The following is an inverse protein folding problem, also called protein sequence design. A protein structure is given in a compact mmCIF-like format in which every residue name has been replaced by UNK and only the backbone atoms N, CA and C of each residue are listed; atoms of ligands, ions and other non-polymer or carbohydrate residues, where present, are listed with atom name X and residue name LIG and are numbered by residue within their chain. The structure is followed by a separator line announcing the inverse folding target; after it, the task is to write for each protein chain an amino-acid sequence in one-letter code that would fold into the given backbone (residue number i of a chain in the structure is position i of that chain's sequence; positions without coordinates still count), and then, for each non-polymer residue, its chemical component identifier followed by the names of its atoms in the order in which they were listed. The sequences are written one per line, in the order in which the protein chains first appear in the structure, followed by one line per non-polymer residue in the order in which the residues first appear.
data_IF_960109622807
#
_entry.id   IF_960109622807
#
_cell.length_a   1.000
_cell.length_b   1.000
_cell.length_c   1.000
_cell.angle_alpha   90.00
_cell.angle_beta   90.00
_cell.angle_gamma   90.00
#
_symmetry.space_group_name_H-M   'P 1'
#
loop_
_entity.id
_entity.type
_entity.pdbx_description
1 polymer ?
#
# COMPACT_ATOMS: atom_id res chain seq x y z
N UNK A 1 -22.20 -20.11 -4.31
CA UNK A 1 -21.13 -19.28 -3.40
C UNK A 1 -19.83 -19.40 -4.55
N UNK A 2 -19.45 -18.28 -5.00
CA UNK A 2 -18.88 -17.99 -5.85
C UNK A 2 -17.09 -17.77 -5.01
N UNK A 3 -16.31 -18.21 -5.54
CA UNK A 3 -15.19 -18.52 -5.04
C UNK A 3 -14.27 -16.88 -4.78
N UNK A 4 -14.22 -16.60 -3.71
CA UNK A 4 -13.42 -15.48 -3.76
C UNK A 4 -11.80 -15.13 -4.43
N UNK A 5 -12.01 -13.85 -5.18
CA UNK A 5 -10.69 -13.66 -5.68
C UNK A 5 -10.45 -12.05 -5.91
N UNK A 6 -9.15 -12.18 -5.66
CA UNK A 6 -8.44 -10.78 -5.54
C UNK A 6 -8.04 -10.17 -7.29
N UNK A 7 -8.22 -9.09 -7.39
CA UNK A 7 -8.34 -8.47 -8.59
C UNK A 7 -7.01 -7.55 -8.65
N UNK A 8 -6.47 -7.50 -9.92
CA UNK A 8 -4.67 -7.01 -9.73
C UNK A 8 -5.29 -6.23 -11.17
N UNK A 9 -4.85 -4.58 -10.94
CA UNK A 9 -5.24 -3.92 -12.31
C UNK A 9 -4.22 -2.78 -12.03
N UNK A 10 -4.33 -1.65 -12.91
CA UNK A 10 -3.58 -0.80 -13.44
C UNK A 10 -2.38 -0.42 -14.41
N UNK A 11 -1.10 -0.21 -13.76
CA UNK A 11 0.07 -0.19 -14.10
C UNK A 11 0.81 -1.62 -14.49
N UNK A 12 0.42 -2.76 -14.89
CA UNK A 12 0.79 -3.84 -15.68
C UNK A 12 1.29 -3.89 -16.70
N UNK A 13 2.37 -4.60 -17.18
CA UNK A 13 2.60 -5.12 -18.80
C UNK A 13 1.52 -5.93 -19.51
N UNK A 14 0.26 -6.09 -18.81
CA UNK A 14 -0.66 -6.92 -19.34
C UNK A 14 -2.43 -6.35 -19.00
N UNK A 15 -3.15 -7.01 -19.77
CA UNK A 15 -4.71 -7.18 -19.07
C UNK A 15 -5.04 -7.13 -17.10
N UNK A 16 -6.00 -6.35 -17.01
CA UNK A 16 -6.64 -7.00 -15.46
C UNK A 16 -6.65 -8.37 -15.67
N UNK A 17 -6.15 -8.68 -14.36
CA UNK A 17 -6.68 -10.26 -13.86
C UNK A 17 -7.20 -10.59 -12.55
N UNK A 18 -7.18 -11.89 -12.36
CA UNK A 18 -7.89 -11.89 -11.21
C UNK A 18 -7.20 -13.53 -10.17
N UNK A 19 -6.69 -13.21 -9.11
CA UNK A 19 -6.46 -14.72 -8.54
C UNK A 19 -7.18 -15.20 -7.52
N UNK A 20 -7.20 -16.22 -7.65
CA UNK A 20 -8.16 -17.41 -6.68
C UNK A 20 -7.24 -17.69 -5.72
N UNK A 21 -7.52 -18.24 -4.49
CA UNK A 21 -6.52 -19.19 -2.95
C UNK A 21 -5.71 -19.72 -3.95
N UNK A 22 -6.31 -20.58 -4.94
CA UNK A 22 -5.79 -22.06 -5.64
C UNK A 22 -4.59 -21.17 -6.69
N UNK A 23 -5.01 -19.79 -7.57
CA UNK A 23 -3.74 -19.50 -8.38
C UNK A 23 -2.48 -19.04 -7.27
N UNK A 24 -2.96 -18.13 -6.38
CA UNK A 24 -1.92 -18.11 -5.06
C UNK A 24 -1.56 -18.90 -4.56
N UNK A 25 -1.35 -19.93 -4.21
CA UNK A 25 -0.79 -20.88 -4.09
C UNK A 25 -0.08 -22.10 -4.89
N UNK A 26 -0.39 -21.76 -6.25
CA UNK A 26 0.61 -21.97 -7.66
C UNK A 26 1.60 -21.13 -7.61
N UNK A 27 1.44 -19.82 -7.27
CA UNK A 27 2.89 -18.77 -7.40
C UNK A 27 4.25 -19.79 -7.23
N UNK A 28 5.23 -19.03 -7.14
CA UNK A 28 6.36 -19.72 -7.26
C UNK A 28 6.74 -20.03 -5.53
N UNK A 29 7.32 -21.16 -5.57
CA UNK A 29 7.77 -21.93 -4.27
C UNK A 29 8.56 -21.10 -3.54
N UNK A 30 9.03 -20.66 -4.12
CA UNK A 30 10.62 -19.50 -3.38
C UNK A 30 9.69 -18.30 -2.73
N UNK A 31 8.59 -17.84 -3.18
CA UNK A 31 7.77 -16.72 -2.81
C UNK A 31 6.75 -17.14 -1.86
N UNK A 32 6.56 -18.41 -1.61
CA UNK A 32 5.67 -19.12 -0.39
C UNK A 32 6.31 -18.84 0.93
N UNK A 33 5.22 -18.80 1.55
CA UNK A 33 5.38 -18.56 2.95
C UNK A 33 4.56 -19.90 3.73
N UNK A 34 5.23 -21.16 3.92
CA UNK A 34 4.15 -22.12 4.61
C UNK A 34 3.96 -21.78 5.86
N UNK A 35 4.50 -21.19 6.71
CA UNK A 35 3.91 -20.08 8.05
C UNK A 35 4.02 -18.83 8.52
N UNK A 36 2.94 -18.20 8.05
CA UNK A 36 2.74 -16.90 8.04
C UNK A 36 3.19 -16.65 9.64
N UNK A 37 2.83 -17.42 10.60
CA UNK A 37 3.73 -17.35 12.14
C UNK A 37 4.36 -17.30 12.07
N UNK A 38 5.58 -17.66 11.39
CA UNK A 38 6.60 -17.46 12.19
C UNK A 38 7.29 -16.11 11.64
N UNK A 39 6.50 -15.63 10.36
CA UNK A 39 7.33 -14.25 10.64
C UNK A 39 6.20 -13.22 11.29
N UNK A 40 5.35 -13.39 11.15
CA UNK A 40 4.13 -12.34 11.82
C UNK A 40 3.16 -13.13 13.22
N UNK A 41 4.14 -13.04 14.23
CA UNK A 41 3.37 -13.82 15.22
C UNK A 41 2.13 -14.23 15.34
N UNK A 42 1.31 -15.16 15.70
CA UNK A 42 0.19 -15.08 15.87
C UNK A 42 -0.98 -14.95 14.77
N UNK A 43 -0.06 -15.37 13.43
CA UNK A 43 -1.36 -15.48 11.97
C UNK A 43 -0.66 -17.03 11.86
N UNK A 44 -1.87 -17.65 11.67
CA UNK A 44 -1.16 -19.30 11.29
C UNK A 44 -1.45 -19.62 10.04
N UNK A 45 -0.82 -20.45 9.22
CA UNK A 45 -1.64 -21.03 7.78
C UNK A 45 -0.03 -19.89 6.93
N UNK A 46 -0.98 -20.12 5.35
CA UNK A 46 -0.09 -19.92 4.18
C UNK A 46 -0.31 -18.69 3.86
N UNK A 47 0.52 -17.88 3.58
CA UNK A 47 0.86 -16.35 2.56
C UNK A 47 1.98 -16.69 1.36
N UNK A 48 2.03 -15.29 0.90
CA UNK A 48 3.01 -15.44 -0.49
C UNK A 48 3.51 -13.80 -0.47
N UNK A 49 4.65 -13.76 -0.58
CA UNK A 49 5.15 -13.01 -1.02
C UNK A 49 4.67 -11.98 -2.11
N UNK A 50 4.30 -10.53 -1.30
CA UNK A 50 3.36 -9.57 -2.22
C UNK A 50 4.06 -9.43 -3.39
N UNK A 51 5.28 -9.22 -4.22
CA UNK A 51 6.01 -9.52 -4.90
C UNK A 51 5.79 -10.12 -5.93
N UNK A 52 5.11 -11.21 -5.44
CA UNK A 52 5.02 -12.32 -6.61
C UNK A 52 3.67 -12.33 -7.38
N UNK A 53 2.86 -11.40 -7.04
CA UNK A 53 1.58 -10.88 -6.97
C UNK A 53 1.91 -10.02 -8.71
N UNK A 54 3.00 -9.43 -8.87
CA UNK A 54 3.30 -9.06 -10.25
C UNK A 54 5.01 -9.57 -10.61
N UNK A 55 5.55 -10.52 -10.33
CA UNK A 55 6.96 -11.05 -10.79
C UNK A 55 6.46 -11.77 -12.38
N UNK A 56 5.41 -12.10 -12.57
CA UNK A 56 5.11 -12.99 -13.66
C UNK A 56 4.20 -11.79 -14.70
N UNK A 57 3.30 -11.29 -14.48
CA UNK A 57 3.07 -9.93 -15.31
C UNK A 57 3.67 -9.23 -15.33
N UNK A 58 4.29 -8.25 -14.87
CA UNK A 58 5.71 -7.26 -14.74
C UNK A 58 4.87 -6.06 -14.38
N UNK A 59 5.44 -5.40 -14.16
CA UNK A 59 4.67 -3.79 -13.46
C UNK A 59 5.79 -2.62 -14.92
N UNK A 60 4.42 -1.95 -15.07
CA UNK A 60 5.21 -0.90 -16.54
C UNK A 60 6.05 0.01 -15.78
N UNK A 61 7.44 0.24 -16.35
CA UNK A 61 8.55 1.57 -15.51
C UNK A 61 8.20 2.64 -14.79
N UNK A 62 7.15 3.32 -14.83
CA UNK A 62 6.28 4.38 -14.59
C UNK A 62 5.32 3.56 -12.98
N UNK A 63 5.14 2.57 -12.71
CA UNK A 63 4.80 2.11 -11.48
C UNK A 63 5.49 2.74 -9.90
N UNK A 64 4.91 3.24 -9.17
CA UNK A 64 5.26 3.63 -8.12
C UNK A 64 4.54 3.59 -6.64
N UNK A 65 3.02 3.42 -7.15
CA UNK A 65 2.34 3.61 -6.29
C UNK A 65 1.52 2.46 -6.08
N UNK A 66 0.71 2.15 -5.13
CA UNK A 66 -0.04 1.06 -5.35
C UNK A 66 -1.19 1.04 -4.36
N UNK A 67 -2.46 1.05 -4.79
CA UNK A 67 -3.67 1.30 -3.87
C UNK A 67 -4.47 0.22 -3.57
N UNK A 68 -4.55 -0.21 -2.42
CA UNK A 68 -5.27 -1.41 -2.09
C UNK A 68 -6.18 -1.14 -1.49
N UNK A 69 -7.47 -2.19 -2.07
CA UNK A 69 -8.87 -1.79 -1.64
C UNK A 69 -9.33 -2.58 -1.02
N UNK A 70 -10.44 -2.52 0.02
CA UNK A 70 -11.26 -3.60 0.46
C UNK A 70 -12.57 -3.87 -0.09
N UNK A 71 -12.73 -5.75 0.01
CA UNK A 71 -13.51 -6.06 -0.95
C UNK A 71 -14.89 -5.22 -1.14
N UNK A 72 -15.42 -4.62 -0.14
CA UNK A 72 -16.46 -3.98 0.64
C UNK A 72 -16.19 -2.23 -0.11
N UNK A 73 -14.92 -2.06 -0.68
CA UNK A 73 -14.77 -0.90 -1.13
C UNK A 73 -14.98 0.12 0.30
N UNK A 74 -14.97 0.15 0.85
CA UNK A 74 -15.26 1.29 2.76
C UNK A 74 -13.35 1.42 3.18
N UNK A 75 -12.66 0.62 2.93
CA UNK A 75 -11.18 1.01 2.69
C UNK A 75 -10.39 1.08 1.53
N UNK A 76 -9.06 1.95 1.59
CA UNK A 76 -8.31 2.11 1.02
C UNK A 76 -7.14 2.66 1.26
N UNK A 77 -6.46 2.07 1.09
CA UNK A 77 -4.58 2.69 1.44
C UNK A 77 -3.86 2.59 0.21
N UNK A 78 -3.28 4.08 0.13
CA UNK A 78 -2.02 3.94 -0.97
C UNK A 78 -0.71 4.08 -0.77
N UNK A 79 0.19 3.16 -0.99
CA UNK A 79 1.61 2.81 -0.30
C UNK A 79 2.66 3.05 -1.57
N UNK A 80 3.50 3.54 -1.84
CA UNK A 80 4.85 3.54 -2.31
C UNK A 80 5.13 1.94 -2.33
N UNK A 81 5.52 1.51 -3.15
CA UNK A 81 5.36 -0.21 -4.03
C UNK A 81 6.74 -0.64 -3.83
N UNK A 82 7.58 0.15 -3.33
CA UNK A 82 9.17 0.07 -3.06
C UNK A 82 9.01 -0.77 -1.63
N UNK A 83 8.45 0.06 -0.52
CA UNK A 83 7.66 -0.09 1.08
C UNK A 83 6.86 -1.38 1.24
N UNK A 84 6.29 -1.86 0.18
CA UNK A 84 5.62 -2.81 0.29
C UNK A 84 6.22 -4.35 -0.41
N UNK A 85 6.71 -4.20 -1.16
CA UNK A 85 7.07 -4.98 -2.07
C UNK A 85 7.90 -6.40 -1.70
N UNK A 86 9.20 -5.52 -1.00
CA UNK A 86 9.97 -6.19 -0.35
C UNK A 86 9.23 -7.19 1.30
N UNK A 87 8.54 -6.55 2.38
CA UNK A 87 8.45 -6.84 2.93
C UNK A 87 7.01 -7.90 3.07
N UNK A 88 6.23 -6.97 1.73
CA UNK A 88 4.99 -7.77 2.14
C UNK A 88 4.31 -9.17 2.07
N UNK A 89 3.25 -9.37 2.57
CA UNK A 89 2.61 -10.91 2.51
C UNK A 89 1.41 -10.45 2.45
N UNK A 90 0.94 -11.29 1.33
CA UNK A 90 -0.19 -11.02 1.20
C UNK A 90 -1.09 -13.29 1.97
N UNK A 91 -1.41 -13.03 3.07
CA UNK A 91 -1.90 -14.04 4.05
C UNK A 91 -3.08 -14.71 3.16
N UNK A 92 -3.34 -15.48 2.67
CA UNK A 92 -4.76 -16.50 2.01
C UNK A 92 -5.13 -17.20 2.31
N UNK A 93 -4.41 -18.00 3.58
CA UNK A 93 -5.39 -19.28 3.75
C UNK A 93 -5.05 -19.46 5.47
N UNK A 94 -5.50 -19.59 6.35
CA UNK A 94 -5.76 -20.35 7.08
C UNK A 94 -4.62 -21.99 7.53
N UNK A 95 -4.65 -22.21 8.96
CA UNK A 95 -4.11 -23.73 8.73
C UNK A 95 -4.55 -24.69 7.57
N UNK A 96 -5.73 -25.09 8.03
CA UNK A 96 -6.86 -25.86 7.54
C UNK A 96 -8.04 -25.69 6.32
N UNK A 97 -8.26 -24.52 6.15
CA UNK A 97 -9.37 -23.88 5.20
C UNK A 97 -9.15 -21.95 4.84
N UNK A 98 -9.67 -21.63 3.72
CA UNK A 98 -9.66 -19.76 3.34
C UNK A 98 -9.13 -19.18 5.11
N UNK A 99 -8.82 -17.97 5.17
CA UNK A 99 -8.40 -17.43 5.96
C UNK A 99 -9.83 -16.66 6.75
N UNK A 100 -10.30 -16.60 8.15
CA UNK A 100 -11.56 -16.32 8.48
C UNK A 100 -11.69 -14.86 8.32
N UNK A 101 -13.36 -14.64 8.53
CA UNK A 101 -13.77 -12.93 8.77
C UNK A 101 -12.58 -12.30 9.80
N UNK A 102 -12.99 -13.13 10.86
CA UNK A 102 -12.29 -12.99 12.00
C UNK A 102 -10.30 -12.76 11.84
N UNK A 103 -10.13 -13.31 10.99
CA UNK A 103 -8.60 -13.12 10.69
C UNK A 103 -8.69 -11.96 9.65
N UNK A 104 -9.17 -11.83 9.07
CA UNK A 104 -9.57 -10.36 8.22
C UNK A 104 -9.47 -10.65 6.31
N UNK A 105 -10.16 -12.38 6.60
CA UNK A 105 -9.90 -13.09 5.22
C UNK A 105 -11.38 -12.59 4.44
N UNK A 106 -11.26 -12.54 2.54
CA UNK A 106 -10.73 -13.39 2.23
C UNK A 106 -9.41 -13.44 2.22
N UNK A 107 -8.90 -12.52 2.21
CA UNK A 107 -7.15 -12.01 1.68
C UNK A 107 -6.84 -10.87 2.68
N UNK A 108 -5.91 -11.05 3.03
CA UNK A 108 -5.38 -9.94 4.14
C UNK A 108 -3.87 -9.84 3.60
N UNK A 109 -3.35 -8.29 3.79
CA UNK A 109 -2.21 -7.57 3.23
C UNK A 109 -1.12 -7.41 4.86
N UNK A 110 -0.12 -8.27 4.93
CA UNK A 110 0.77 -7.89 6.57
C UNK A 110 1.82 -7.44 5.63
N UNK A 111 2.37 -6.01 6.59
CA UNK A 111 3.94 -5.33 5.90
C UNK A 111 4.39 -5.48 7.36
N UNK A 112 5.23 -6.94 7.67
CA UNK A 112 5.86 -6.86 9.12
C UNK A 112 6.86 -5.36 9.58
N UNK A 113 6.69 -5.09 10.65
CA UNK A 113 7.02 -3.62 10.53
C UNK A 113 7.63 -2.19 10.16
N UNK A 114 6.29 -2.48 9.48
CA UNK A 114 5.98 -1.05 8.85
C UNK A 114 5.02 -0.19 9.72
N UNK A 115 5.63 0.82 9.81
CA UNK A 115 4.82 1.72 10.72
C UNK A 115 3.54 1.86 11.44
N UNK A 116 2.94 2.05 10.00
CA UNK A 116 1.59 2.06 10.19
C UNK A 116 0.79 0.75 9.85
N UNK A 117 -0.26 0.28 11.24
CA UNK A 117 -0.73 -0.12 11.39
C UNK A 117 -2.05 -1.23 10.17
N UNK A 118 -2.22 0.32 9.95
CA UNK A 118 -3.75 0.61 8.99
C UNK A 118 -2.91 0.22 7.58
N UNK A 119 -1.68 -0.20 7.13
CA UNK A 119 -1.25 -0.66 6.13
C UNK A 119 -1.64 -2.17 6.14
N UNK A 120 -2.06 -2.57 7.11
CA UNK A 120 -2.02 -3.94 7.56
C UNK A 120 -3.66 -4.59 6.36
N UNK A 121 -3.84 -4.16 5.40
CA UNK A 121 -5.44 -4.08 5.00
C UNK A 121 -6.08 -5.51 5.28
N UNK A 122 -7.40 -5.84 5.43
CA UNK A 122 -8.01 -6.70 5.66
C UNK A 122 -9.19 -6.85 4.69
N UNK A 123 -9.47 -7.88 4.06
CA UNK A 123 -10.82 -8.17 3.52
C UNK A 123 -10.06 -7.60 2.08
N UNK A 124 -8.62 -7.72 1.49
CA UNK A 124 -8.19 -7.14 0.30
C UNK A 124 -8.95 -7.70 -0.76
N UNK A 125 -9.43 -6.90 -1.76
CA UNK A 125 -10.03 -7.32 -2.80
C UNK A 125 -9.70 -6.74 -4.16
N UNK A 126 -9.15 -5.71 -3.89
CA UNK A 126 -8.06 -4.99 -4.94
C UNK A 126 -6.83 -4.58 -4.68
N UNK A 127 -6.43 -4.87 -5.88
CA UNK A 127 -4.79 -4.30 -5.96
C UNK A 127 -4.89 -3.52 -7.32
N UNK A 128 -3.95 -1.85 -7.11
CA UNK A 128 -4.14 -1.16 -8.38
C UNK A 128 -3.00 -0.08 -7.94
N UNK A 129 -2.17 -0.41 -9.38
CA UNK A 129 -0.63 -0.36 -9.68
C UNK A 129 -0.74 1.03 -10.33
N UNK A 130 -0.17 2.30 -10.11
CA UNK A 130 -0.22 3.77 -10.04
C UNK A 130 1.08 4.35 -10.49
N UNK A 131 1.09 5.30 -10.89
CA UNK A 131 2.13 6.11 -11.25
C UNK A 131 2.31 7.23 -10.30
N UNK A 132 1.52 7.64 -8.97
CA UNK A 132 1.03 8.92 -8.28
C UNK A 132 0.36 8.08 -7.33
N UNK A 133 0.50 8.79 -5.82
CA UNK A 133 -0.78 8.41 -4.86
C UNK A 133 -2.02 8.43 -5.63
N UNK A 134 -2.44 7.41 -4.64
CA UNK A 134 -3.92 7.44 -5.37
C UNK A 134 -5.30 7.65 -3.89
N UNK A 135 -5.84 6.79 -4.07
CA UNK A 135 -6.92 7.80 -2.37
C UNK A 135 -6.51 7.18 -1.56
N UNK A 136 -6.65 7.23 -0.74
CA UNK A 136 -6.40 6.89 0.98
C UNK A 136 -7.32 7.24 1.95
N UNK A 137 -7.79 6.12 2.40
CA UNK A 137 -8.69 6.64 3.59
C UNK A 137 -8.31 6.39 4.84
N UNK A 138 -6.76 6.13 5.23
CA UNK A 138 -6.33 5.96 6.68
C UNK A 138 -6.49 6.78 7.16
N UNK A 139 -6.39 6.91 8.79
CA UNK A 139 -7.18 7.37 9.51
C UNK A 139 -5.45 8.61 10.07
N UNK A 140 -5.49 10.08 9.15
CA UNK A 140 -4.57 10.50 9.43
C UNK A 140 -4.24 11.22 11.00
N UNK A 141 -3.56 10.37 11.52
CA UNK A 141 -3.63 10.66 12.77
C UNK A 141 -2.30 10.72 13.66
N UNK A 142 -1.27 11.01 13.20
CA UNK A 142 0.01 11.64 13.56
C UNK A 142 1.15 12.21 12.94
N UNK A 143 1.32 13.42 12.05
CA UNK A 143 2.27 14.07 11.67
C UNK A 143 2.90 13.06 10.22
N UNK A 144 3.29 13.36 8.83
CA UNK A 144 4.10 13.75 7.95
C UNK A 144 5.18 14.57 8.36
N UNK A 145 6.40 14.22 9.18
CA UNK A 145 7.40 14.51 9.66
C UNK A 145 8.58 14.16 8.67
N UNK A 146 8.18 14.72 7.49
CA UNK A 146 9.52 14.97 6.51
C UNK A 146 9.17 15.79 5.19
N UNK A 147 9.45 17.11 5.69
CA UNK A 147 9.34 18.45 4.79
C UNK A 147 9.92 19.13 5.62
N UNK A 148 10.64 20.03 6.32
CA UNK A 148 11.72 21.28 6.52
C UNK A 148 12.90 20.72 7.34
N UNK A 149 14.09 20.22 6.34
CA UNK A 149 15.18 19.99 6.62
C UNK A 149 16.27 20.29 5.45
N UNK A 150 16.61 21.57 4.88
CA UNK A 150 17.96 22.15 4.22
C UNK A 150 17.28 23.15 3.96
N UNK A 151 18.40 24.64 3.81
CA UNK A 151 19.65 24.41 4.27
C UNK A 151 20.15 26.10 5.13
N UNK A 152 20.86 25.40 6.18
CA UNK A 152 22.00 26.52 6.22
C UNK A 152 21.91 28.27 6.04
N UNK A 153 22.21 28.96 7.32
CA UNK A 153 23.28 29.62 7.70
C UNK A 153 23.57 30.07 6.72
N UNK A 154 24.10 31.66 6.46
CA UNK A 154 25.17 32.50 6.84
C UNK A 154 24.38 33.81 6.91
N UNK A 155 24.81 35.03 7.60
CA UNK A 155 23.95 36.58 7.61
C UNK A 155 24.32 37.30 6.74
N UNK A 156 24.01 38.68 7.09
CA UNK A 156 23.52 39.81 6.85
C UNK A 156 22.56 40.34 6.46
N UNK A 157 22.76 42.10 7.67
CA UNK A 157 21.27 42.93 7.58
C UNK A 157 21.40 43.66 6.35
N UNK A 158 20.46 44.37 5.61
CA UNK A 158 20.00 45.69 5.24
C UNK A 158 18.40 46.06 5.51
N UNK A 159 17.95 47.28 6.64
CA UNK A 159 17.52 48.59 6.58
C UNK A 159 16.92 48.82 4.89
N UNK A 160 15.35 48.60 5.15
CA UNK A 160 14.73 48.67 3.63
C UNK A 160 13.02 48.61 4.30
N UNK A 161 12.73 49.75 4.58
CA UNK A 161 11.50 50.75 4.15
C UNK A 161 10.46 49.71 3.54
N UNK A 162 9.38 49.73 4.56
CA UNK A 162 7.93 50.40 3.83
C UNK A 162 7.38 50.44 2.00
N UNK A 163 6.71 49.68 1.77
CA UNK A 163 5.45 50.06 0.80
C UNK A 163 4.20 49.35 0.81
N UNK A 164 3.55 49.63 1.60
CA UNK A 164 2.08 49.52 1.36
C UNK A 164 1.01 50.37 2.47
N UNK A 165 0.44 51.37 2.02
CA UNK A 165 -0.68 52.14 1.83
C UNK A 165 -1.12 52.99 1.30
N UNK A 166 -2.23 52.03 0.35
CA UNK A 166 -3.37 52.72 -0.09
C UNK A 166 -3.49 53.93 0.25
N UNK A 167 -3.99 54.78 -1.31
CA UNK A 167 -4.89 56.09 -1.68
C UNK A 167 -5.42 56.78 -1.08
N UNK A 168 -5.66 57.99 -1.84
CA UNK A 168 -6.29 58.82 -2.13
C UNK A 168 -6.00 60.02 -2.79
N UNK A 169 -6.40 61.10 -3.97
CA UNK A 169 -6.79 62.33 -3.59
C UNK A 169 -6.36 63.35 -4.53
N UNK A 170 -7.69 63.82 -5.23
CA UNK A 170 -7.58 64.85 -6.32
C UNK A 170 -6.47 65.30 -7.07
N UNK A 171 -7.00 66.00 -8.76
CA UNK A 171 -8.43 66.40 -8.82
C UNK A 171 -8.94 66.42 -10.42
#
# INVERSE_FOLDING_TARGET
MTAPTLNVEGLIEGAPFSFSAADLAALDPAAQIAEVGEVVPGRAGRGVLFRALFDGPGLKDNARWVELESEDGTFVASLPIEEVAGDGILWYAGVDEFLTVKDGGPFRLLIPGYRDACANLKYLGRICFMSQPGRDTRPTGQVAHAAHHEATDTPEGHDGHDCELDSQGGV
#
